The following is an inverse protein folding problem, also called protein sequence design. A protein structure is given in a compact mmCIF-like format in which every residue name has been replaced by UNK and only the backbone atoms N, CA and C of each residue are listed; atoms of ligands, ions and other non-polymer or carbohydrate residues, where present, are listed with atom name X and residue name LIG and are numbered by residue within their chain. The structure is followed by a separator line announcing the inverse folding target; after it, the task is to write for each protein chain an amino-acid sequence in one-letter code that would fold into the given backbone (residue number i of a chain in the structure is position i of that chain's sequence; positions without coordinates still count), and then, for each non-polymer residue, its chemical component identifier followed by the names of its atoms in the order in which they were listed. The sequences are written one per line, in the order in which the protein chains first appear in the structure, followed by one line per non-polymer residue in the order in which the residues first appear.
data_IF_122392434957
#
_entry.id   IF_122392434957
#
_cell.length_a   1.000
_cell.length_b   1.000
_cell.length_c   1.000
_cell.angle_alpha   90.00
_cell.angle_beta   90.00
_cell.angle_gamma   90.00
#
_symmetry.space_group_name_H-M   'P 1'
#
loop_
_entity.id
_entity.type
_entity.pdbx_description
1 polymer ?
#
# COMPACT_ATOMS: atom_id res chain seq x y z
N UNK A 1 -5.27 -30.48 1.16
CA UNK A 1 -4.32 -29.03 1.73
C UNK A 1 -3.40 -28.51 0.85
N UNK A 2 -3.73 -27.09 0.64
CA UNK A 2 -2.75 -26.47 -0.28
C UNK A 2 -1.85 -26.49 -0.13
N UNK A 3 -0.91 -26.87 -1.27
CA UNK A 3 0.82 -27.12 -1.54
C UNK A 3 0.83 -25.88 -1.61
N UNK A 4 2.27 -25.77 -1.25
CA UNK A 4 3.10 -24.56 -0.56
C UNK A 4 4.29 -24.79 -1.57
N UNK A 5 5.01 -23.22 -1.52
CA UNK A 5 6.16 -23.65 -2.51
C UNK A 5 7.75 -22.25 -1.74
N UNK A 6 8.50 -22.35 -1.90
CA UNK A 6 9.09 -21.44 -1.47
C UNK A 6 9.90 -20.91 -2.79
N UNK A 7 9.85 -19.21 -2.54
CA UNK A 7 9.95 -18.69 -4.05
C UNK A 7 10.82 -17.77 -3.48
N UNK A 8 11.34 -16.81 -4.29
CA UNK A 8 12.71 -15.91 -4.45
C UNK A 8 11.86 -14.86 -4.67
N UNK A 9 11.58 -13.83 -3.95
CA UNK A 9 11.33 -12.74 -4.51
C UNK A 9 11.87 -11.93 -5.29
N UNK A 10 11.08 -11.15 -6.14
CA UNK A 10 11.73 -10.42 -7.49
C UNK A 10 12.56 -9.36 -7.15
N UNK A 11 12.32 -8.74 -6.38
CA UNK A 11 12.91 -7.88 -6.10
C UNK A 11 14.32 -7.56 -5.16
N UNK A 12 13.77 -8.53 -3.48
CA UNK A 12 14.82 -8.28 -2.51
C UNK A 12 15.57 -9.89 -2.50
N UNK A 13 16.67 -10.21 -2.17
CA UNK A 13 17.59 -11.72 -2.47
C UNK A 13 16.34 -12.77 -1.27
N UNK A 14 15.58 -11.93 -0.75
CA UNK A 14 14.98 -12.75 0.80
C UNK A 14 13.97 -14.02 -0.36
N UNK A 15 13.97 -14.92 0.54
CA UNK A 15 12.89 -16.41 0.08
C UNK A 15 11.59 -16.56 1.09
N UNK A 16 10.80 -16.62 0.44
CA UNK A 16 9.25 -16.31 1.09
C UNK A 16 8.01 -17.83 0.77
N UNK A 17 7.47 -18.40 1.64
CA UNK A 17 7.14 -19.72 1.61
C UNK A 17 5.14 -18.84 0.96
N UNK A 18 4.53 -19.28 -0.26
CA UNK A 18 3.40 -19.16 -1.06
C UNK A 18 3.08 -20.28 -1.60
N UNK A 19 1.68 -20.12 -2.13
CA UNK A 19 0.77 -21.24 -2.42
C UNK A 19 1.39 -21.58 -4.46
N UNK A 20 1.39 -22.65 -4.17
CA UNK A 20 1.37 -23.27 -6.04
C UNK A 20 0.78 -22.70 -6.60
N UNK A 21 -0.51 -22.25 -6.38
CA UNK A 21 -1.75 -21.78 -7.16
C UNK A 21 -1.69 -20.17 -7.46
N UNK A 22 -1.06 -19.35 -7.06
CA UNK A 22 -0.79 -18.23 -7.21
C UNK A 22 0.56 -18.16 -7.50
N UNK A 23 1.40 -19.05 -7.53
CA UNK A 23 2.80 -18.73 -8.60
C UNK A 23 2.20 -19.24 -9.71
N UNK A 24 1.36 -20.38 -10.10
CA UNK A 24 0.69 -20.78 -11.58
C UNK A 24 0.02 -19.26 -12.37
N UNK A 25 -0.43 -18.61 -11.06
CA UNK A 25 -1.34 -17.66 -11.99
C UNK A 25 -0.68 -16.51 -12.08
N UNK A 26 0.95 -16.03 -12.12
CA UNK A 26 1.56 -15.80 -12.27
C UNK A 26 1.80 -14.01 -10.86
N UNK A 27 1.36 -14.67 -9.63
CA UNK A 27 1.35 -13.83 -8.77
C UNK A 27 2.44 -14.29 -7.49
N UNK A 28 2.14 -13.82 -6.04
CA UNK A 28 3.74 -14.50 -5.68
C UNK A 28 5.23 -13.92 -5.91
N UNK A 29 4.97 -12.93 -6.46
CA UNK A 29 6.52 -12.29 -7.10
C UNK A 29 7.09 -11.59 -6.28
N UNK A 30 6.48 -10.95 -5.17
CA UNK A 30 7.38 -10.33 -4.13
C UNK A 30 7.22 -10.89 -2.57
N UNK A 31 7.90 -10.71 -1.65
CA UNK A 31 7.56 -11.04 -0.33
C UNK A 31 6.92 -9.75 0.55
N UNK A 32 6.55 -9.04 0.28
CA UNK A 32 6.11 -7.77 0.52
C UNK A 32 5.06 -6.69 -0.36
N UNK A 33 4.33 -5.98 -0.18
CA UNK A 33 3.97 -4.81 -0.57
C UNK A 33 5.03 -3.59 -0.77
N UNK A 34 5.97 -3.79 -0.02
CA UNK A 34 6.63 -2.38 -0.48
C UNK A 34 8.01 -2.93 -1.29
N UNK A 35 8.13 -4.62 -1.24
CA UNK A 35 9.17 -4.73 -2.29
C UNK A 35 8.21 -4.26 -3.54
N UNK A 36 7.05 -5.16 -3.78
CA UNK A 36 6.92 -5.12 -5.10
C UNK A 36 6.19 -2.98 -5.39
N UNK A 37 6.54 -2.46 -4.79
CA UNK A 37 6.22 -0.90 -4.92
C UNK A 37 7.45 -0.12 -5.10
N UNK A 38 8.62 -0.44 -4.89
CA UNK A 38 9.87 -0.33 -5.01
C UNK A 38 10.38 -0.95 -6.18
N UNK A 39 10.10 -2.12 -6.67
CA UNK A 39 10.29 -2.80 -7.93
C UNK A 39 10.03 -1.76 -8.73
N UNK A 40 8.14 -1.40 -8.99
CA UNK A 40 7.46 -0.60 -9.95
C UNK A 40 8.92 0.78 -9.99
N UNK A 41 8.99 1.30 -9.33
CA UNK A 41 9.90 2.84 -8.82
C UNK A 41 10.90 2.08 -9.35
N UNK A 42 12.31 1.26 -8.98
CA UNK A 42 13.45 1.90 -9.10
C UNK A 42 14.06 0.16 -9.81
N UNK A 43 12.88 -0.82 -10.01
CA UNK A 43 13.53 -2.07 -10.02
C UNK A 43 14.24 -3.14 -8.74
N UNK A 44 15.09 -3.44 -9.35
CA UNK A 44 15.32 -4.94 -8.06
C UNK A 44 16.60 -3.74 -7.16
N UNK A 45 16.51 -4.41 -5.58
CA UNK A 45 17.64 -4.32 -4.80
C UNK A 45 18.54 -5.07 -4.87
N UNK A 46 19.50 -4.50 -3.90
CA UNK A 46 20.77 -5.53 -3.47
C UNK A 46 20.35 -5.98 -1.99
N UNK A 47 19.58 -5.65 -1.19
CA UNK A 47 19.21 -6.48 0.19
C UNK A 47 18.11 -6.04 0.76
N UNK A 48 17.34 -6.52 1.22
CA UNK A 48 15.95 -6.20 2.16
C UNK A 48 16.44 -5.12 3.01
N UNK A 49 15.48 -4.70 3.66
CA UNK A 49 15.55 -3.09 4.33
C UNK A 49 15.55 -3.90 6.04
N UNK A 50 16.69 -3.48 6.61
CA UNK A 50 16.89 -3.59 7.89
C UNK A 50 15.54 -3.30 9.02
N UNK A 51 15.69 -3.93 10.01
CA UNK A 51 14.38 -3.80 11.20
C UNK A 51 14.41 -2.63 11.48
N UNK A 52 15.39 -1.86 11.33
CA UNK A 52 15.64 -0.42 12.06
C UNK A 52 14.84 -0.01 11.21
N UNK A 53 15.36 0.07 9.41
CA UNK A 53 14.82 1.19 8.54
C UNK A 53 13.22 0.86 8.26
N UNK A 54 12.66 -0.09 8.73
CA UNK A 54 11.27 -0.74 8.53
C UNK A 54 10.99 0.25 9.73
N UNK A 55 11.17 0.08 11.15
CA UNK A 55 10.55 0.56 12.05
C UNK A 55 10.73 2.51 11.81
N UNK A 56 11.21 2.97 11.10
CA UNK A 56 12.36 4.40 10.77
C UNK A 56 10.87 4.53 10.17
N UNK A 57 10.79 3.85 9.02
CA UNK A 57 9.76 4.17 8.28
C UNK A 57 8.18 4.54 9.01
N UNK A 58 7.64 3.71 9.66
CA UNK A 58 6.35 3.31 10.61
C UNK A 58 6.19 4.48 11.57
N UNK A 59 7.55 4.64 12.15
CA UNK A 59 7.55 6.40 13.00
C UNK A 59 7.47 6.88 11.93
N UNK A 60 8.04 7.30 10.63
CA UNK A 60 7.22 8.94 9.90
C UNK A 60 5.99 8.77 9.20
N UNK A 61 5.46 7.16 8.71
CA UNK A 61 4.46 7.32 8.43
C UNK A 61 3.10 7.68 9.73
N UNK A 62 3.15 7.19 10.48
CA UNK A 62 2.66 7.78 11.50
C UNK A 62 2.38 9.39 12.03
N UNK A 63 3.76 9.65 12.26
CA UNK A 63 3.91 10.97 12.20
C UNK A 63 2.86 12.07 11.08
N UNK A 64 3.35 11.55 9.90
CA UNK A 64 2.73 12.14 8.91
C UNK A 64 1.46 12.01 8.98
N UNK A 65 0.65 10.94 9.10
CA UNK A 65 -0.40 10.63 9.45
C UNK A 65 -1.38 11.84 10.43
N UNK A 66 -0.57 11.56 12.00
CA UNK A 66 -1.40 12.27 12.87
C UNK A 66 -1.18 14.01 12.38
N UNK A 67 -0.21 14.32 12.04
CA UNK A 67 0.04 15.58 11.18
C UNK A 67 -1.59 16.29 10.62
N UNK A 68 -1.53 15.40 9.79
CA UNK A 68 -2.98 15.07 8.69
C UNK A 68 -4.57 15.32 9.54
N UNK A 69 -3.72 14.90 10.57
CA UNK A 69 -5.06 14.26 11.32
C UNK A 69 -5.46 15.76 11.81
N UNK A 70 -4.41 16.33 12.81
CA UNK A 70 -4.27 17.90 13.62
C UNK A 70 -4.54 18.86 12.65
N UNK A 71 -4.30 18.97 11.07
CA UNK A 71 -5.02 19.81 10.40
C UNK A 71 -6.22 19.39 9.68
N UNK A 72 -6.76 18.22 10.01
CA UNK A 72 -8.33 18.39 9.72
C UNK A 72 -9.54 18.70 10.80
N UNK A 73 -8.84 18.84 11.94
CA UNK A 73 -9.41 19.77 12.68
C UNK A 73 -9.52 21.35 13.09
N UNK A 74 -8.66 21.91 12.53
CA UNK A 74 -8.80 23.21 11.60
C UNK A 74 -10.60 23.50 10.85
N UNK A 75 -11.59 23.97 11.30
CA UNK A 75 -12.87 23.54 10.62
C UNK A 75 -12.57 24.51 8.92
N UNK A 76 -12.25 23.61 8.15
CA UNK A 76 -12.60 23.38 6.81
C UNK A 76 -13.61 24.71 6.33
N UNK A 77 -13.92 26.06 6.65
CA UNK A 77 -14.85 26.79 6.28
C UNK A 77 -15.76 26.50 4.85
N UNK A 78 -16.48 25.73 4.50
CA UNK A 78 -17.16 24.85 3.82
C UNK A 78 -17.53 26.08 2.60
N UNK A 79 -16.28 26.46 1.80
CA UNK A 79 -17.23 27.69 1.04
C UNK A 79 -17.89 27.10 0.10
N UNK A 80 -18.93 27.29 -0.03
CA UNK A 80 -20.18 26.83 -0.55
C UNK A 80 -19.67 27.79 -2.47
N UNK A 81 -19.10 27.18 -3.22
CA UNK A 81 -18.63 27.97 -4.31
C UNK A 81 -20.08 27.50 -5.33
N UNK A 82 -21.06 28.50 -5.11
CA UNK A 82 -22.06 28.12 -6.27
C UNK A 82 -21.96 27.09 -7.77
N UNK A 83 -23.52 26.32 -6.85
CA UNK A 83 -23.99 25.85 -8.14
C UNK A 83 -23.96 24.15 -8.42
N UNK A 84 -23.50 23.39 -8.01
CA UNK A 84 -23.72 22.05 -7.31
C UNK A 84 -24.47 21.42 -6.59
N UNK A 85 -25.88 21.06 -6.82
CA UNK A 85 -26.55 21.06 -5.44
C UNK A 85 -26.69 19.54 -5.16
N UNK A 86 -27.25 18.82 -4.24
CA UNK A 86 -27.13 17.92 -3.65
C UNK A 86 -27.75 16.76 -4.82
N UNK A 87 -27.49 15.90 -4.80
CA UNK A 87 -27.73 14.69 -5.46
C UNK A 87 -28.74 13.93 -5.67
N UNK A 88 -29.59 14.26 -6.67
CA UNK A 88 -31.03 14.20 -6.98
C UNK A 88 -31.25 12.36 -7.39
N UNK A 89 -30.81 11.76 -5.96
CA UNK A 89 -31.00 10.45 -6.92
C UNK A 89 -32.80 10.36 -6.40
N UNK A 90 -33.73 10.19 -7.12
CA UNK A 90 -34.79 9.91 -6.81
C UNK A 90 -36.08 10.67 -7.56
N UNK A 91 -36.51 10.80 -8.97
CA UNK A 91 -37.95 10.41 -9.03
C UNK A 91 -37.60 9.86 -10.15
N UNK A 92 -37.78 8.65 -10.14
CA UNK A 92 -38.61 7.21 -11.56
C UNK A 92 -39.88 7.67 -10.51
N UNK A 93 -41.22 8.01 -11.13
CA UNK A 93 -42.51 7.82 -11.15
C UNK A 93 -43.31 8.70 -12.12
#
# INVERSE_FOLDING_TARGET
MASTVIVKCKCCPDEFTDRIADRKRGWAQFCSKSCAAYWKAYGKRRGHQSVEMREAALTRNNIERAQREESREEPREFVYVNGFGPWDDHKDR
#
